data_IF_317569816447
#
_entry.id   IF_317569816447
#
_cell.length_a   1.000
_cell.length_b   1.000
_cell.length_c   1.000
_cell.angle_alpha   90.00
_cell.angle_beta   90.00
_cell.angle_gamma   90.00
#
_symmetry.space_group_name_H-M   'P 1'
#
loop_
_entity.id
_entity.type
_entity.pdbx_description
1 polymer ?
#
# COMPACT_ATOMS: atom_id res chain seq x y z
N UNK A 1 1.94 -12.63 18.82
CA UNK A 1 2.83 -11.57 17.89
C UNK A 1 4.05 -10.47 18.08
N UNK A 2 5.23 -10.31 17.54
CA UNK A 2 5.86 -9.25 18.19
C UNK A 2 6.21 -8.72 16.77
N UNK A 3 6.95 -7.43 16.95
CA UNK A 3 7.33 -7.03 15.59
C UNK A 3 8.67 -7.43 14.89
N UNK A 4 9.57 -9.04 15.56
CA UNK A 4 10.47 -9.05 14.91
C UNK A 4 9.70 -10.05 14.16
N UNK A 5 8.22 -10.24 14.07
CA UNK A 5 7.59 -11.26 12.77
C UNK A 5 7.76 -10.16 11.39
N UNK A 6 7.56 -9.04 11.22
CA UNK A 6 7.32 -8.01 10.34
C UNK A 6 8.01 -7.86 9.37
N UNK A 7 7.65 -8.39 8.16
CA UNK A 7 8.25 -8.02 6.78
C UNK A 7 8.34 -6.72 6.48
N UNK A 8 8.84 -5.58 6.63
CA UNK A 8 8.61 -4.73 5.88
C UNK A 8 8.81 -4.25 4.21
N UNK A 9 8.23 -3.95 3.08
CA UNK A 9 8.51 -4.59 2.06
C UNK A 9 7.55 -3.17 1.19
N UNK A 10 8.51 -2.92 -0.26
CA UNK A 10 8.06 -1.92 -1.36
C UNK A 10 8.04 -2.70 -2.64
N UNK A 11 7.52 -2.35 -3.50
CA UNK A 11 7.75 -3.05 -5.04
C UNK A 11 7.71 -1.81 -5.66
N UNK A 12 8.89 -2.00 -7.15
CA UNK A 12 8.57 -1.11 -7.97
C UNK A 12 7.86 -2.00 -9.44
N UNK A 13 6.81 -1.85 -10.34
CA UNK A 13 6.75 -2.20 -11.21
C UNK A 13 6.99 -1.67 -12.45
N UNK A 14 6.34 -2.64 -13.25
CA UNK A 14 6.35 -1.84 -14.99
C UNK A 14 5.40 -1.02 -15.40
N UNK A 15 4.60 -0.99 -14.47
CA UNK A 15 3.11 -0.08 -14.60
C UNK A 15 2.05 -0.20 -13.80
N UNK A 16 0.59 0.07 -13.49
CA UNK A 16 -0.31 0.16 -12.44
C UNK A 16 -1.16 -0.86 -13.08
N UNK A 17 -1.59 -1.05 -14.96
CA UNK A 17 -2.10 -1.87 -15.51
C UNK A 17 -2.12 -3.68 -14.62
N UNK A 18 -3.40 -4.32 -14.86
CA UNK A 18 -3.56 -6.24 -14.79
C UNK A 18 -2.25 -6.53 -15.20
N UNK A 19 -1.37 -6.40 -16.43
CA UNK A 19 -0.44 -7.45 -16.79
C UNK A 19 1.02 -6.38 -16.52
N UNK A 20 0.49 -5.83 -15.72
CA UNK A 20 2.21 -5.20 -15.07
C UNK A 20 2.81 -5.89 -14.05
N UNK A 21 4.22 -5.89 -14.28
CA UNK A 21 4.65 -7.21 -13.45
C UNK A 21 5.88 -6.38 -12.42
N UNK A 22 6.42 -6.72 -11.55
CA UNK A 22 7.53 -6.64 -11.07
C UNK A 22 8.82 -6.41 -11.41
N UNK A 23 9.60 -4.74 -11.04
CA UNK A 23 10.49 -5.04 -12.00
C UNK A 23 11.71 -4.35 -10.20
N UNK A 24 11.70 -3.91 -9.66
CA UNK A 24 12.50 -4.08 -8.10
C UNK A 24 11.62 -4.61 -7.07
N UNK A 25 12.25 -4.79 -6.13
CA UNK A 25 11.32 -5.34 -4.84
C UNK A 25 12.60 -5.12 -3.53
N UNK A 26 12.36 -4.46 -2.55
CA UNK A 26 12.97 -3.76 -1.45
C UNK A 26 12.36 -4.39 -0.12
N UNK A 27 12.73 -5.14 0.97
CA UNK A 27 12.02 -5.39 2.20
C UNK A 27 13.25 -5.64 3.11
N UNK A 28 12.88 -5.24 4.08
CA UNK A 28 13.31 -5.32 5.57
C UNK A 28 12.86 -5.96 6.90
N UNK A 29 13.54 -7.24 7.00
CA UNK A 29 13.30 -8.51 8.22
C UNK A 29 14.62 -8.55 9.20
N UNK A 30 13.75 -8.24 10.29
CA UNK A 30 15.34 -8.39 11.40
C UNK A 30 15.70 -7.17 11.48
N UNK A 31 15.39 -5.97 10.34
CA UNK A 31 16.87 -5.14 10.51
C UNK A 31 17.69 -5.33 9.52
N UNK A 32 17.93 -6.61 8.80
CA UNK A 32 18.58 -6.37 7.17
C UNK A 32 17.33 -6.47 5.92
N UNK A 33 18.29 -5.70 5.26
CA UNK A 33 17.79 -5.13 4.45
C UNK A 33 18.32 -5.74 2.87
N UNK A 34 17.30 -6.69 1.90
CA UNK A 34 17.48 -6.57 0.53
C UNK A 34 16.65 -5.95 -0.59
N UNK A 35 17.25 -5.67 -1.19
CA UNK A 35 16.85 -5.04 -2.24
C UNK A 35 17.39 -5.65 -4.00
N UNK A 36 16.75 -5.60 -4.63
CA UNK A 36 16.97 -6.00 -6.39
C UNK A 36 16.11 -5.42 -7.42
N UNK A 37 16.86 -5.37 -8.60
CA UNK A 37 16.24 -5.25 -9.60
C UNK A 37 15.59 -6.77 -10.94
N UNK A 38 14.95 -6.87 -11.15
CA UNK A 38 14.56 -7.76 -11.70
C UNK A 38 14.11 -7.71 -13.46
N UNK A 39 14.31 -8.45 -14.23
CA UNK A 39 14.12 -8.18 -15.80
C UNK A 39 12.80 -8.94 -15.54
N UNK A 40 11.73 -7.86 -16.13
CA UNK A 40 10.17 -8.44 -15.84
C UNK A 40 10.02 -8.74 -17.38
N UNK A 41 8.73 -9.54 -17.72
CA UNK A 41 8.24 -10.34 -18.92
C UNK A 41 7.65 -9.33 -19.64
N UNK A 42 7.41 -8.06 -19.54
CA UNK A 42 7.11 -6.90 -20.35
C UNK A 42 7.96 -5.69 -20.26
N UNK A 43 8.27 -4.50 -20.90
CA UNK A 43 8.96 -3.34 -21.09
C UNK A 43 7.89 -2.69 -19.84
N UNK A 44 9.21 -2.21 -19.23
CA UNK A 44 8.65 -0.60 -18.37
C UNK A 44 8.18 0.03 -18.91
N UNK A 45 6.91 0.52 -18.36
CA UNK A 45 6.00 1.79 -19.61
C UNK A 45 7.08 2.96 -18.91
N UNK A 46 6.80 4.14 -20.08
CA UNK A 46 8.00 5.42 -19.84
C UNK A 46 6.77 6.13 -18.42
N UNK A 47 5.82 5.99 -18.31
CA UNK A 47 4.88 6.44 -16.85
C UNK A 47 5.23 5.98 -16.09
N UNK A 48 5.71 4.74 -15.56
CA UNK A 48 6.67 4.30 -14.77
C UNK A 48 8.15 4.50 -14.56
N UNK A 49 8.86 4.49 -15.49
CA UNK A 49 10.21 4.95 -15.53
C UNK A 49 10.46 6.19 -15.18
N UNK A 50 9.07 7.24 -15.39
CA UNK A 50 9.57 8.32 -15.02
C UNK A 50 9.53 8.99 -13.60
N UNK A 51 8.59 8.06 -12.55
CA UNK A 51 8.36 8.01 -11.52
C UNK A 51 9.72 7.03 -10.76
N UNK A 52 9.42 6.07 -11.24
CA UNK A 52 10.76 4.74 -10.41
C UNK A 52 11.91 5.34 -11.02
N UNK A 53 12.32 5.95 -11.82
CA UNK A 53 13.57 6.18 -12.47
C UNK A 53 14.43 5.09 -13.13
N UNK A 54 13.37 3.28 -13.12
CA UNK A 54 14.32 2.26 -13.55
C UNK A 54 13.66 2.30 -15.33
N UNK A 55 15.16 2.14 -15.71
CA UNK A 55 14.96 2.25 -17.08
C UNK A 55 14.64 0.36 -17.55
N UNK A 56 14.47 0.35 -18.78
CA UNK A 56 14.35 -1.09 -19.50
C UNK A 56 15.76 -1.67 -19.32
N UNK A 57 16.90 -1.08 -19.72
CA UNK A 57 18.19 -0.78 -19.80
C UNK A 57 19.07 -1.38 -18.58
N UNK A 58 18.53 -0.66 -17.53
CA UNK A 58 19.02 -1.11 -16.06
C UNK A 58 18.32 -2.67 -15.53
N UNK A 59 17.74 -3.33 -16.43
CA UNK A 59 17.01 -4.15 -15.78
C UNK A 59 17.48 -5.61 -17.16
N UNK A 60 17.83 -5.79 -18.16
CA UNK A 60 18.13 -6.01 -19.42
C UNK A 60 18.93 -7.54 -19.24
N UNK A 61 19.83 -7.28 -18.39
CA UNK A 61 20.74 -8.06 -18.01
C UNK A 61 20.66 -9.12 -16.00
N UNK A 62 19.50 -8.67 -15.68
CA UNK A 62 19.08 -9.13 -14.82
C UNK A 62 18.56 -10.19 -14.82
N UNK A 63 18.24 -10.97 -13.36
CA UNK A 63 17.51 -12.49 -13.25
C UNK A 63 16.19 -11.51 -13.57
N UNK A 64 15.30 -13.23 -13.49
CA UNK A 64 13.61 -12.93 -13.44
C UNK A 64 13.56 -13.06 -11.91
N UNK A 65 12.41 -12.51 -11.34
CA UNK A 65 12.12 -12.34 -10.22
C UNK A 65 11.80 -14.00 -9.80
N UNK A 66 10.75 -14.57 -10.63
CA UNK A 66 10.81 -16.01 -10.71
C UNK A 66 11.41 -16.51 -10.52
N UNK A 67 13.13 -16.65 -10.72
CA UNK A 67 14.01 -17.82 -10.30
C UNK A 67 15.08 -17.05 -8.96
N UNK A 68 14.67 -15.81 -8.93
CA UNK A 68 15.22 -15.42 -7.87
C UNK A 68 15.10 -16.32 -7.00
N UNK A 69 17.03 -15.95 -5.88
CA UNK A 69 16.96 -16.25 -4.26
C UNK A 69 16.27 -15.37 -3.43
N UNK A 70 15.78 -14.30 -3.69
CA UNK A 70 14.62 -13.18 -3.03
C UNK A 70 13.55 -13.92 -3.21
N UNK A 71 12.71 -14.00 -4.52
CA UNK A 71 11.77 -14.65 -4.23
C UNK A 71 11.37 -15.87 -3.25
N UNK A 72 12.22 -16.90 -2.84
CA UNK A 72 12.59 -18.11 -2.39
C UNK A 72 12.65 -17.45 -1.18
N UNK A 73 13.27 -16.74 -1.13
CA UNK A 73 13.23 -16.32 0.93
C UNK A 73 12.72 -15.74 1.46
N UNK A 74 11.69 -14.70 0.37
CA UNK A 74 10.95 -14.31 1.12
C UNK A 74 9.28 -14.79 1.13
N UNK A 75 9.12 -16.11 0.31
CA UNK A 75 8.07 -17.12 0.30
C UNK A 75 8.34 -18.06 1.39
N UNK A 76 9.56 -17.90 1.80
CA UNK A 76 9.51 -19.02 2.88
C UNK A 76 9.85 -17.92 4.52
N UNK A 77 10.19 -16.84 4.38
CA UNK A 77 9.76 -16.12 5.61
C UNK A 77 8.08 -15.84 6.10
N UNK A 78 7.06 -15.87 4.53
CA UNK A 78 5.67 -15.13 4.56
C UNK A 78 4.97 -16.61 5.10
N UNK A 79 5.45 -17.94 4.41
CA UNK A 79 5.20 -19.59 4.85
C UNK A 79 5.33 -19.76 6.91
N UNK A 80 6.66 -18.98 7.26
CA UNK A 80 6.91 -19.36 8.69
C UNK A 80 5.92 -18.45 9.49
N UNK A 81 4.61 -17.83 8.40
CA UNK A 81 4.18 -17.04 9.66
C UNK A 81 4.24 -15.42 9.98
N UNK A 82 5.18 -14.78 9.31
CA UNK A 82 5.24 -13.30 8.95
C UNK A 82 4.40 -12.15 8.80
N UNK A 83 4.53 -11.47 8.95
CA UNK A 83 3.33 -10.33 8.32
C UNK A 83 4.25 -9.47 7.77
N UNK A 84 3.55 -9.08 6.54
CA UNK A 84 3.98 -7.97 5.65
C UNK A 84 3.45 -6.91 6.20
N UNK A 85 4.33 -5.86 6.14
CA UNK A 85 3.74 -4.28 6.13
C UNK A 85 4.13 -3.27 5.09
N UNK A 86 3.08 -3.03 4.52
CA UNK A 86 3.40 -1.94 3.16
C UNK A 86 2.84 -0.67 3.08
N UNK A 87 2.91 0.05 2.75
CA UNK A 87 2.39 1.45 2.61
C UNK A 87 0.93 1.50 1.15
N UNK A 88 -0.44 1.82 1.73
CA UNK A 88 -1.13 1.31 0.27
C UNK A 88 -0.79 -0.24 0.07
N UNK A 89 -0.40 -1.22 0.73
CA UNK A 89 -0.23 -2.88 0.92
C UNK A 89 -0.93 -3.00 -0.18
N UNK A 90 -2.62 -3.00 -0.54
CA UNK A 90 -2.83 -3.63 -1.54
C UNK A 90 -2.24 -4.16 -3.05
N UNK A 91 -1.71 -2.95 -3.45
CA UNK A 91 -1.13 -3.28 -4.33
C UNK A 91 0.37 -3.90 -4.56
N UNK A 92 1.04 -3.87 -3.31
CA UNK A 92 1.82 -4.52 -2.91
C UNK A 92 1.47 -6.26 -2.51
N UNK A 93 0.75 -6.66 -2.31
CA UNK A 93 0.30 -7.52 -2.30
C UNK A 93 -0.53 -8.54 -3.12
N UNK A 94 -0.59 -7.57 -4.37
CA UNK A 94 -2.10 -8.04 -5.75
C UNK A 94 -0.21 -8.15 -6.38
N UNK A 95 0.58 -7.64 -6.17
CA UNK A 95 1.73 -7.79 -7.02
C UNK A 95 2.30 -8.97 -6.89
N UNK A 96 2.79 -9.40 -5.46
CA UNK A 96 3.33 -10.51 -4.87
C UNK A 96 2.46 -11.46 -5.29
N UNK A 97 1.22 -11.52 -5.52
CA UNK A 97 0.42 -12.88 -6.18
C UNK A 97 0.11 -12.89 -7.84
N UNK A 98 1.16 -11.91 -8.23
CA UNK A 98 0.86 -12.21 -9.52
C UNK A 98 2.10 -12.71 -9.78
N UNK A 99 3.11 -13.00 -9.12
CA UNK A 99 4.20 -13.61 -9.00
C UNK A 99 4.27 -15.05 -8.02
N UNK A 100 3.33 -15.44 -7.67
CA UNK A 100 2.77 -16.09 -6.73
C UNK A 100 2.94 -16.54 -5.57
N UNK A 101 3.07 -15.53 -5.02
CA UNK A 101 3.51 -15.65 -3.45
C UNK A 101 2.07 -15.02 -2.88
N UNK A 102 1.60 -15.88 -1.73
CA UNK A 102 0.27 -15.44 -1.31
C UNK A 102 0.43 -15.17 0.07
N UNK A 103 0.23 -13.42 0.14
CA UNK A 103 0.32 -13.13 1.56
C UNK A 103 -1.40 -13.56 2.06
N UNK A 104 -1.03 -13.83 3.71
CA UNK A 104 -2.01 -14.31 4.55
C UNK A 104 -2.42 -13.06 5.33
N UNK A 105 -1.69 -12.14 5.84
CA UNK A 105 -1.87 -11.29 6.84
C UNK A 105 -0.96 -9.87 6.38
N UNK A 106 -1.46 -9.01 6.70
CA UNK A 106 -0.72 -7.92 6.17
C UNK A 106 -0.97 -6.67 6.98
N UNK A 107 0.02 -5.54 7.17
CA UNK A 107 -0.45 -4.36 7.90
C UNK A 107 -0.40 -3.54 6.84
N UNK A 108 -1.12 -2.30 6.40
CA UNK A 108 -1.76 -1.16 6.11
C UNK A 108 -0.89 -0.02 6.20
N UNK A 109 -0.52 0.66 6.72
CA UNK A 109 0.12 1.53 7.14
C UNK A 109 -0.66 3.33 6.47
N UNK A 110 -1.11 2.76 5.49
CA UNK A 110 -2.16 3.67 4.59
C UNK A 110 -3.48 3.89 5.20
N UNK A 111 -3.92 2.59 5.77
CA UNK A 111 -5.04 1.93 6.38
C UNK A 111 -4.90 2.20 8.23
N UNK A 112 -3.94 2.51 8.79
CA UNK A 112 -3.69 2.97 9.98
C UNK A 112 -3.53 4.14 10.27
N UNK A 113 -2.81 4.78 10.02
CA UNK A 113 -3.10 6.08 9.74
C UNK A 113 -4.07 6.77 9.22
N UNK A 114 -5.05 6.47 8.28
CA UNK A 114 -6.34 6.92 8.15
C UNK A 114 -7.23 6.79 9.38
N UNK A 115 -7.49 4.68 9.89
CA UNK A 115 -8.03 4.63 11.19
C UNK A 115 -7.37 5.82 12.44
N UNK A 116 -6.59 6.23 12.56
CA UNK A 116 -5.68 7.17 13.39
C UNK A 116 -6.44 8.41 13.73
N UNK A 117 -6.55 9.38 12.05
CA UNK A 117 -7.03 10.64 12.05
C UNK A 117 -8.18 10.74 11.81
N UNK A 118 -8.64 10.47 12.86
CA UNK A 118 -10.71 10.76 13.34
C UNK A 118 -11.41 12.14 12.70
N UNK A 119 -10.01 12.91 12.33
CA UNK A 119 -10.71 14.43 12.21
C UNK A 119 -10.62 14.88 11.12
N UNK A 120 -9.70 13.92 9.71
CA UNK A 120 -9.15 14.17 8.46
C UNK A 120 -8.46 15.54 8.46
N UNK A 121 -7.83 15.79 9.63
CA UNK A 121 -6.64 16.62 9.26
C UNK A 121 -5.31 16.66 8.71
N UNK A 122 -5.14 15.08 8.49
CA UNK A 122 -3.88 14.86 7.56
C UNK A 122 -4.65 15.51 5.87
N UNK A 123 -3.73 16.51 5.56
CA UNK A 123 -4.21 16.88 4.02
C UNK A 123 -3.77 15.74 3.16
N UNK A 124 -2.47 14.98 3.33
CA UNK A 124 -2.59 13.91 2.09
C UNK A 124 -1.95 12.50 2.69
N UNK A 125 -1.78 10.77 2.80
CA UNK A 125 -1.74 10.16 2.71
C UNK A 125 -0.48 9.25 2.23
N UNK A 126 0.19 9.91 1.37
CA UNK A 126 1.21 9.18 0.35
C UNK A 126 2.38 9.35 1.13
N UNK A 127 3.21 7.99 1.46
CA UNK A 127 4.48 7.67 1.90
C UNK A 127 5.62 8.97 2.53
N UNK A 128 5.75 9.47 1.39
CA UNK A 128 6.97 10.54 1.17
C UNK A 128 6.09 11.74 1.62
N UNK A 129 4.56 12.17 2.26
CA UNK A 129 3.83 13.71 2.32
C UNK A 129 4.01 12.99 4.16
N UNK A 130 4.13 11.81 4.16
CA UNK A 130 3.72 11.33 5.69
C UNK A 130 5.09 11.74 6.20
N UNK A 131 5.87 11.20 5.89
CA UNK A 131 7.57 11.23 5.94
C UNK A 131 8.16 13.08 6.66
N UNK A 132 7.59 13.75 5.95
CA UNK A 132 7.40 15.57 6.01
C UNK A 132 6.88 16.12 7.10
N UNK A 133 5.41 15.72 6.76
CA UNK A 133 4.38 15.66 8.06
C UNK A 133 4.66 15.53 9.38
N UNK A 134 5.40 14.61 9.37
CA UNK A 134 5.93 14.01 11.19
C UNK A 134 7.00 14.46 11.12
N UNK A 135 7.79 14.65 10.46
CA UNK A 135 8.93 15.03 10.83
C UNK A 135 9.84 13.41 10.94
N UNK A 136 9.93 12.76 10.03
CA UNK A 136 10.26 11.45 10.28
C UNK A 136 11.97 11.55 9.75
N UNK A 137 13.07 11.89 10.75
CA UNK A 137 14.17 11.71 10.22
C UNK A 137 14.62 10.72 10.40
N UNK A 138 15.43 10.16 8.93
CA UNK A 138 15.47 9.15 7.67
C UNK A 138 17.05 9.61 6.92
N UNK A 139 18.09 9.45 7.48
CA UNK A 139 19.38 9.61 7.23
C UNK A 139 19.22 8.56 5.35
N UNK A 140 19.60 9.04 4.20
CA UNK A 140 19.81 7.94 2.68
C UNK A 140 18.55 7.02 2.60
N UNK A 141 17.29 7.68 2.56
CA UNK A 141 15.77 7.39 2.23
C UNK A 141 15.81 8.58 1.02
N UNK A 142 16.41 8.18 -0.26
CA UNK A 142 15.72 8.91 -1.64
C UNK A 142 14.81 8.19 -2.07
N UNK A 143 13.80 9.37 -2.63
CA UNK A 143 12.40 9.10 -2.64
C UNK A 143 12.22 8.42 -4.17
N UNK A 144 11.53 7.42 -4.41
CA UNK A 144 11.06 6.31 -5.25
C UNK A 144 12.22 5.61 -5.62
N UNK A 145 12.95 5.33 -4.43
CA UNK A 145 13.91 3.66 -4.21
C UNK A 145 13.42 2.88 -3.61
N UNK A 146 12.82 1.48 -3.81
CA UNK A 146 12.33 0.68 -3.21
C UNK A 146 12.45 0.73 -1.60
N UNK A 147 14.21 0.40 -1.45
CA UNK A 147 14.84 0.79 -0.50
C UNK A 147 14.68 1.76 0.65
N UNK A 148 14.67 2.60 0.01
CA UNK A 148 14.38 4.26 0.31
C UNK A 148 12.76 4.53 1.12
N UNK A 149 11.84 4.11 0.12
CA UNK A 149 10.64 3.85 0.45
C UNK A 149 10.73 2.96 1.77
N UNK A 150 11.25 1.67 1.78
CA UNK A 150 10.75 0.13 3.06
C UNK A 150 11.45 1.11 4.14
N UNK A 151 13.02 1.97 4.29
CA UNK A 151 13.50 2.81 5.23
C UNK A 151 11.91 3.70 6.02
N UNK A 152 11.43 4.34 4.93
CA UNK A 152 10.70 5.51 5.59
C UNK A 152 9.30 4.84 6.08
N UNK A 153 8.53 3.74 5.09
CA UNK A 153 7.83 2.46 5.82
C UNK A 153 8.12 2.37 7.42
N UNK A 154 9.71 1.53 7.76
CA UNK A 154 9.75 1.41 9.20
C UNK A 154 9.30 2.45 9.92
N UNK A 155 9.96 3.48 9.32
CA UNK A 155 9.90 5.02 10.04
C UNK A 155 8.15 5.11 10.43
N UNK A 156 7.58 5.12 9.26
CA UNK A 156 6.37 5.34 9.68
C UNK A 156 5.26 4.14 10.81
N UNK A 157 5.74 3.21 10.24
CA UNK A 157 5.53 2.22 11.35
C UNK A 157 5.85 2.40 12.34
N UNK A 158 7.08 2.50 13.15
CA UNK A 158 7.33 2.62 14.60
C UNK A 158 6.47 3.94 15.48
N UNK A 159 6.23 4.60 14.63
CA UNK A 159 5.49 6.19 14.75
C UNK A 159 4.39 5.77 14.99
N UNK A 160 3.59 4.96 14.46
CA UNK A 160 2.20 4.72 14.08
C UNK A 160 1.81 3.66 15.20
N UNK A 161 2.78 3.09 15.28
CA UNK A 161 2.71 1.56 16.56
C UNK A 161 3.07 2.16 17.71
N UNK A 162 3.79 3.67 18.10
CA UNK A 162 4.15 4.37 19.13
C UNK A 162 2.76 4.81 19.68
N UNK A 163 1.74 5.81 18.67
CA UNK A 163 0.88 6.04 18.52
C UNK A 163 -0.44 5.07 19.97
N UNK A 164 -0.61 4.10 18.78
CA UNK A 164 -1.31 2.91 19.33
C UNK A 164 -0.82 2.03 20.70
N UNK A 165 0.01 2.45 21.08
CA UNK A 165 1.00 1.58 22.31
C UNK A 165 0.63 2.73 23.28
N UNK A 166 0.85 3.99 23.10
CA UNK A 166 -0.06 5.04 24.05
C UNK A 166 -1.53 4.66 24.44
N UNK A 167 -2.34 4.08 23.59
CA UNK A 167 -3.81 4.25 23.86
C UNK A 167 -4.00 2.65 24.07
N UNK A 168 -3.17 1.84 23.85
CA UNK A 168 -3.63 0.31 23.92
C UNK A 168 -2.87 -0.31 25.58
N UNK A 169 -1.40 -0.40 25.29
CA UNK A 169 -0.26 -0.49 26.03
C UNK A 169 0.23 -2.31 26.18
N UNK A 170 -0.29 -2.69 25.04
CA UNK A 170 0.07 -4.12 24.93
C UNK A 170 0.19 -4.27 23.27
N UNK A 171 2.06 -4.56 22.98
CA UNK A 171 2.27 -4.65 21.67
C UNK A 171 1.38 -5.62 20.56
N UNK A 172 1.00 -7.19 21.08
CA UNK A 172 0.57 -7.96 20.43
C UNK A 172 -0.88 -7.62 20.34
N UNK A 173 -1.99 -6.67 21.15
CA UNK A 173 -3.42 -6.13 20.93
C UNK A 173 -2.90 -4.82 19.71
N UNK A 174 -1.78 -4.45 19.98
CA UNK A 174 -1.32 -3.04 18.96
C UNK A 174 -1.24 -4.07 17.72
N UNK A 175 -0.53 -4.61 17.39
CA UNK A 175 -0.50 -5.20 16.22
C UNK A 175 -1.73 -6.15 15.53
N UNK A 176 -2.39 -7.04 16.25
CA UNK A 176 -3.72 -7.13 16.06
C UNK A 176 -4.49 -6.07 15.34
N UNK A 177 -4.56 -5.13 16.04
CA UNK A 177 -5.49 -3.76 15.47
C UNK A 177 -5.44 -3.43 14.24
N UNK A 178 -3.80 -3.20 14.37
CA UNK A 178 -3.21 -2.65 12.73
C UNK A 178 -3.38 -3.96 12.02
N UNK A 179 -3.56 -4.95 11.78
CA UNK A 179 -4.34 -6.38 10.80
C UNK A 179 -5.47 -5.80 10.31
N UNK A 180 -6.41 -5.90 11.93
CA UNK A 180 -7.57 -5.71 11.62
C UNK A 180 -7.85 -4.88 10.83
N UNK A 181 -7.40 -3.75 11.27
CA UNK A 181 -7.64 -2.57 10.55
C UNK A 181 -7.34 -2.65 9.05
N UNK A 182 -6.31 -3.56 8.74
CA UNK A 182 -6.29 -4.03 7.40
C UNK A 182 -6.77 -4.48 6.70
N UNK A 183 -7.56 -5.39 7.14
CA UNK A 183 -8.28 -6.15 6.46
C UNK A 183 -9.39 -5.66 5.75
N UNK A 184 -9.88 -4.66 6.31
CA UNK A 184 -11.22 -3.98 6.59
C UNK A 184 -10.78 -2.70 5.47
N UNK A 185 -12.36 -2.84 4.23
CA UNK A 185 -12.48 -1.90 3.51
C UNK A 185 -12.36 -0.19 4.24
N UNK A 186 -11.66 1.09 3.72
CA UNK A 186 -11.74 2.28 4.41
C UNK A 186 -13.21 2.97 3.96
N UNK A 187 -13.54 3.22 4.70
CA UNK A 187 -14.71 4.67 4.68
C UNK A 187 -14.50 5.62 4.50
N UNK A 188 -13.86 6.14 3.05
CA UNK A 188 -14.24 7.59 3.18
C UNK A 188 -14.59 8.81 3.63
N UNK A 189 -14.17 9.77 4.24
CA UNK A 189 -14.49 10.90 4.44
C UNK A 189 -14.90 11.83 3.76
N UNK A 190 -13.81 12.13 2.08
CA UNK A 190 -14.05 13.17 1.47
C UNK A 190 -13.96 12.51 0.43
N UNK A 191 -14.07 13.31 -0.93
CA UNK A 191 -13.74 12.95 -2.20
C UNK A 191 -12.24 13.61 -2.44
N UNK A 192 -11.39 12.88 -2.74
CA UNK A 192 -10.21 13.21 -3.15
C UNK A 192 -9.96 14.07 -4.63
N UNK A 193 -10.83 13.39 -5.46
CA UNK A 193 -11.03 13.64 -6.94
C UNK A 193 -12.71 13.71 -6.99
N UNK A 194 -13.01 14.33 -8.83
CA UNK A 194 -13.89 14.33 -9.57
C UNK A 194 -15.16 15.76 -9.38
N UNK A 195 -16.11 15.86 -9.56
CA UNK A 195 -16.98 17.02 -9.34
C UNK A 195 -16.76 17.82 -7.82
N UNK A 196 -16.96 16.83 -7.24
CA UNK A 196 -16.79 16.81 -5.81
C UNK A 196 -15.88 17.13 -4.72
N UNK A 197 -14.38 17.41 -5.47
CA UNK A 197 -13.00 17.24 -4.48
C UNK A 197 -13.13 18.25 -3.75
N UNK A 198 -12.65 17.86 -2.20
CA UNK A 198 -12.56 18.31 -1.29
C UNK A 198 -14.05 18.62 -0.26
N UNK A 199 -14.77 18.04 -1.03
CA UNK A 199 -16.31 18.27 -0.39
C UNK A 199 -16.24 16.69 0.98
N UNK A 200 -17.10 16.58 1.97
CA UNK A 200 -17.30 15.42 2.67
C UNK A 200 -18.50 14.68 1.62
N UNK A 201 -18.13 13.35 1.71
CA UNK A 201 -18.99 12.38 1.19
C UNK A 201 -20.23 12.13 1.50
N UNK A 202 -20.63 12.24 2.73
CA UNK A 202 -21.69 12.48 3.41
C UNK A 202 -22.95 13.36 3.03
N UNK A 203 -21.89 14.77 2.79
CA UNK A 203 -22.74 16.03 2.15
C UNK A 203 -23.48 15.41 1.11
N UNK A 204 -22.63 15.06 0.41
CA UNK A 204 -22.56 14.88 -0.91
C UNK A 204 -23.74 13.94 -0.93
N UNK A 205 -23.42 12.70 -0.46
CA UNK A 205 -25.03 12.17 -0.46
C UNK A 205 -26.49 12.47 0.02
N UNK A 206 -26.11 13.37 0.76
CA UNK A 206 -27.58 13.76 1.38
C UNK A 206 -28.05 15.34 0.31
N UNK A 207 -27.16 15.91 -0.52
CA UNK A 207 -27.30 17.09 -1.20
C UNK A 207 -27.06 16.30 -3.22
N UNK A 208 -26.64 15.54 -3.61
CA UNK A 208 -26.52 14.91 -4.85
C UNK A 208 -26.49 13.69 -5.10
N UNK A 209 -27.22 12.64 -4.26
CA UNK A 209 -27.64 11.22 -4.29
C UNK A 209 -27.38 10.48 -5.63
N UNK A 210 -27.80 11.22 -6.37
CA UNK A 210 -27.69 10.97 -7.81
C UNK A 210 -26.53 10.34 -8.42
N UNK A 211 -25.65 11.70 -8.04
CA UNK A 211 -24.41 11.44 -8.49
C UNK A 211 -23.24 10.26 -7.56
N UNK A 212 -23.49 9.86 -6.05
CA UNK A 212 -23.26 8.93 -5.33
C UNK A 212 -23.46 7.17 -6.00
N UNK A 213 -24.86 6.92 -6.76
CA UNK A 213 -25.23 6.24 -7.31
C UNK A 213 -24.59 6.19 -8.50
N UNK A 214 -24.46 6.85 -9.57
CA UNK A 214 -23.33 6.81 -10.92
C UNK A 214 -22.21 6.38 -10.42
N UNK A 215 -21.33 6.92 -9.29
CA UNK A 215 -20.20 6.62 -9.45
C UNK A 215 -20.04 5.19 -8.88
N UNK A 216 -20.87 4.80 -8.14
CA UNK A 216 -20.99 3.44 -7.29
C UNK A 216 -20.96 2.47 -8.15
N UNK A 217 -22.08 2.67 -9.41
CA UNK A 217 -22.21 1.99 -11.19
C UNK A 217 -20.73 1.69 -11.66
N UNK A 218 -20.11 3.06 -11.73
CA UNK A 218 -19.16 3.02 -12.48
C UNK A 218 -17.51 2.29 -12.15
N UNK A 219 -17.76 2.76 -10.72
CA UNK A 219 -16.53 1.71 -10.08
C UNK A 219 -16.66 0.09 -9.87
N UNK A 220 -17.91 -0.23 -9.41
CA UNK A 220 -18.29 -1.82 -10.15
C UNK A 220 -18.42 -2.35 -11.42
N UNK A 221 -18.51 -1.25 -12.24
CA UNK A 221 -18.36 -2.04 -13.76
C UNK A 221 -17.18 -1.89 -14.35
N UNK A 222 -16.23 -1.03 -13.84
CA UNK A 222 -14.68 -0.67 -13.45
C UNK A 222 -14.12 -2.01 -13.20
N UNK A 223 -14.35 -2.40 -12.01
CA UNK A 223 -13.86 -3.96 -11.22
C UNK A 223 -14.18 -5.20 -11.99
N UNK A 224 -15.57 -5.10 -12.58
CA UNK A 224 -16.33 -6.28 -13.21
C UNK A 224 -15.18 -6.24 -14.35
N UNK A 225 -14.86 -5.28 -15.43
CA UNK A 225 -13.98 -5.19 -16.61
C UNK A 225 -12.50 -5.65 -16.05
N UNK A 226 -12.26 -5.93 -14.92
CA UNK A 226 -10.75 -5.95 -14.87
C UNK A 226 -9.92 -4.53 -14.65
N UNK A 227 -10.47 -3.37 -14.78
CA UNK A 227 -9.82 -2.05 -14.89
C UNK A 227 -9.24 -1.64 -13.76
N UNK A 228 -9.87 -1.46 -12.64
CA UNK A 228 -9.90 -0.98 -11.37
C UNK A 228 -10.63 -1.94 -10.07
N UNK A 229 -9.74 -1.95 -9.42
CA UNK A 229 -10.62 -2.52 -7.91
C UNK A 229 -10.48 -1.55 -6.97
N UNK A 230 -10.94 -0.09 -6.96
CA UNK A 230 -10.98 0.43 -6.05
C UNK A 230 -12.13 -0.10 -4.49
N UNK A 231 -11.95 -0.82 -3.70
CA UNK A 231 -12.71 -1.89 -2.50
C UNK A 231 -13.19 -0.35 -1.90
N UNK A 232 -12.62 0.33 -1.34
CA UNK A 232 -12.55 1.74 -0.46
C UNK A 232 -13.59 2.59 -0.86
N UNK A 233 -13.14 2.81 -2.21
CA UNK A 233 -14.41 3.36 -2.77
C UNK A 233 -16.19 2.83 -3.23
N UNK A 234 -16.05 1.65 -3.82
CA UNK A 234 -16.99 0.96 -3.80
C UNK A 234 -17.73 0.91 -2.50
N UNK A 235 -16.82 0.33 -1.26
CA UNK A 235 -17.45 -0.09 0.14
C UNK A 235 -17.76 1.25 0.70
N UNK A 236 -17.52 2.56 0.50
CA UNK A 236 -17.72 4.42 0.98
C UNK A 236 -19.28 4.52 0.25
N UNK A 237 -19.36 3.95 -1.20
CA UNK A 237 -20.51 4.81 -1.35
C UNK A 237 -21.57 4.07 -1.44
N UNK A 238 -21.32 2.55 -1.66
CA UNK A 238 -22.75 1.55 -1.24
C UNK A 238 -23.01 1.25 -0.03
N UNK A 239 -22.38 2.30 1.15
CA UNK A 239 -22.68 2.15 2.75
C UNK A 239 -23.54 3.66 2.89
N UNK A 240 -23.24 4.52 1.83
CA UNK A 240 -24.25 5.73 1.66
C UNK A 240 -25.36 5.58 0.91
N UNK A 241 -24.89 4.35 -0.17
CA UNK A 241 -26.60 4.28 -0.95
C UNK A 241 -27.44 3.71 -0.21
N UNK A 242 -27.07 2.85 0.98
CA UNK A 242 -28.20 2.04 2.13
C UNK A 242 -28.55 2.83 2.77
N UNK A 243 -28.40 4.00 3.25
CA UNK A 243 -28.67 4.93 3.66
C UNK A 243 -30.08 5.83 3.58
#
# INVERSE_FOLDING_TARGET
MTKNNLIFLDTETTGLGPDDRLCQLAYTFMGEEQEALFKPPLPISIDAMSVTHITNRMVEDKETFAESRMKMDLMRLLAEGNVLVAHNARFDVDMLRREDIVVKEFIDTFKVIYFLDETDAIPRYALQYLRYYFDLNIDEAPAHSALGDVRVLVALFEYLFGMMMERIGDEGQVLAQMIDVSSKPLLYRTFTFGKHMGKPVKVVADEDPGYINWLLNQKIMSRENGEDDDENWIYTLDFYVKK
#
